data_IF_424317615636
#
_entry.id   IF_424317615636
#
_cell.length_a   1.000
_cell.length_b   1.000
_cell.length_c   1.000
_cell.angle_alpha   90.00
_cell.angle_beta   90.00
_cell.angle_gamma   90.00
#
_symmetry.space_group_name_H-M   'P 1'
#
loop_
_entity.id
_entity.type
_entity.pdbx_description
1 polymer ?
#
# COMPACT_ATOMS: atom_id res chain seq x y z
N UNK A 1 -44.53 -43.80 53.83
CA UNK A 1 -43.42 -43.04 53.59
C UNK A 1 -43.49 -43.19 52.34
N UNK A 2 -43.46 -41.92 52.43
CA UNK A 2 -41.93 -40.68 51.34
C UNK A 2 -41.60 -41.49 49.92
N UNK A 3 -43.15 -40.29 49.10
CA UNK A 3 -42.23 -40.03 47.89
C UNK A 3 -41.00 -38.94 48.14
N UNK A 4 -39.93 -39.54 47.08
CA UNK A 4 -39.15 -38.65 47.13
C UNK A 4 -39.34 -37.28 46.23
N UNK A 5 -39.37 -36.11 46.38
CA UNK A 5 -38.89 -34.89 45.61
C UNK A 5 -38.78 -34.64 44.46
N UNK A 6 -39.09 -33.70 44.08
CA UNK A 6 -38.55 -33.80 42.03
C UNK A 6 -37.44 -32.98 41.88
N UNK A 7 -36.08 -33.67 41.61
CA UNK A 7 -34.81 -32.68 41.48
C UNK A 7 -35.37 -30.89 40.57
N UNK A 8 -34.77 -30.22 41.06
CA UNK A 8 -34.65 -29.12 40.63
C UNK A 8 -33.87 -28.93 39.32
N UNK A 9 -34.32 -28.44 38.53
CA UNK A 9 -33.72 -27.99 37.59
C UNK A 9 -33.04 -26.23 37.84
N UNK A 10 -31.75 -26.32 37.83
CA UNK A 10 -30.92 -24.64 38.09
C UNK A 10 -31.04 -24.36 36.79
N UNK A 11 -32.55 -23.17 36.18
CA UNK A 11 -31.84 -22.01 35.65
C UNK A 11 -31.34 -21.33 36.02
N UNK A 12 -30.23 -21.40 35.34
CA UNK A 12 -29.17 -20.36 35.18
C UNK A 12 -28.80 -20.64 33.62
N UNK A 13 -29.99 -19.84 33.23
CA UNK A 13 -29.67 -19.36 31.68
C UNK A 13 -29.13 -17.89 32.19
N UNK A 14 -28.08 -17.61 32.65
CA UNK A 14 -27.01 -16.47 32.77
C UNK A 14 -26.49 -16.06 31.20
N UNK A 15 -27.50 -14.97 31.18
CA UNK A 15 -27.17 -14.37 29.65
C UNK A 15 -26.15 -13.74 29.30
N UNK A 16 -25.54 -14.43 28.49
CA UNK A 16 -24.12 -13.64 28.59
C UNK A 16 -24.48 -12.56 27.71
N UNK A 17 -24.78 -11.40 28.58
CA UNK A 17 -24.83 -9.91 28.18
C UNK A 17 -23.63 -9.24 27.74
N UNK A 18 -22.84 -9.88 26.48
CA UNK A 18 -21.55 -9.36 26.10
C UNK A 18 -21.84 -7.58 26.13
N UNK A 19 -21.68 -6.92 26.49
CA UNK A 19 -21.61 -5.34 26.40
C UNK A 19 -21.46 -5.26 24.74
N UNK A 20 -22.84 -4.99 24.48
CA UNK A 20 -23.20 -4.22 23.22
C UNK A 20 -22.27 -2.79 22.89
N UNK A 21 -22.01 -2.52 21.92
CA UNK A 21 -21.04 -1.54 21.58
C UNK A 21 -21.25 0.03 22.87
N UNK A 22 -20.41 0.18 23.42
CA UNK A 22 -19.93 0.86 24.39
C UNK A 22 -20.55 2.33 23.68
N UNK A 23 -21.62 2.83 24.62
CA UNK A 23 -21.80 3.87 25.66
C UNK A 23 -21.72 5.11 24.64
N UNK A 24 -22.36 5.72 24.24
CA UNK A 24 -21.65 7.58 23.61
C UNK A 24 -21.60 8.22 24.54
N UNK A 25 -21.25 8.23 25.95
CA UNK A 25 -20.76 8.71 27.19
C UNK A 25 -19.78 8.46 27.29
N UNK A 26 -18.73 6.83 26.73
CA UNK A 26 -17.40 6.77 27.11
C UNK A 26 -16.71 7.85 26.52
N UNK A 27 -15.47 8.55 27.24
CA UNK A 27 -14.71 9.03 26.45
C UNK A 27 -13.84 8.56 25.31
N UNK A 28 -14.19 8.58 24.13
CA UNK A 28 -13.40 8.09 22.86
C UNK A 28 -11.92 8.55 23.27
N UNK A 29 -11.36 7.33 23.78
CA UNK A 29 -9.75 7.13 23.30
C UNK A 29 -9.61 8.85 22.15
N UNK A 30 -8.74 9.79 22.41
CA UNK A 30 -8.41 10.13 21.46
C UNK A 30 -7.81 9.98 20.20
N UNK A 31 -8.40 10.62 19.26
CA UNK A 31 -8.13 9.78 17.82
C UNK A 31 -6.25 9.96 17.40
N UNK A 32 -6.33 9.40 17.93
CA UNK A 32 -4.81 9.07 17.39
C UNK A 32 -3.80 10.43 16.38
N UNK A 33 -3.03 11.44 16.51
CA UNK A 33 -2.45 12.05 15.91
C UNK A 33 -2.86 12.07 14.38
N UNK A 34 -2.89 12.75 13.73
CA UNK A 34 -2.99 12.98 12.07
C UNK A 34 -2.07 13.50 11.72
N UNK A 35 -1.43 12.96 10.48
CA UNK A 35 -0.03 12.66 9.92
C UNK A 35 -0.63 13.37 7.96
N UNK A 36 0.51 14.39 7.49
CA UNK A 36 -0.34 14.66 5.88
C UNK A 36 0.48 13.32 5.16
N UNK A 37 -0.66 12.87 4.44
CA UNK A 37 -0.53 11.54 3.76
C UNK A 37 -0.74 11.63 2.32
N UNK A 38 -0.83 12.70 1.84
CA UNK A 38 -1.71 12.95 0.59
C UNK A 38 -0.74 14.39 -0.24
N UNK A 39 -0.38 13.71 -0.93
CA UNK A 39 1.04 14.69 -1.73
C UNK A 39 -0.24 16.41 -1.93
N UNK A 40 -1.22 16.59 -2.31
CA UNK A 40 -1.91 17.69 -2.07
C UNK A 40 -3.18 17.23 -1.39
N UNK A 41 -3.84 17.94 -0.57
CA UNK A 41 -5.09 18.30 0.38
C UNK A 41 -6.58 18.18 -0.75
N UNK A 42 -7.76 17.87 -0.67
CA UNK A 42 -8.95 17.87 -1.27
C UNK A 42 -9.70 19.06 -1.54
N UNK A 43 -10.54 19.57 -2.60
CA UNK A 43 -11.00 21.09 -2.52
C UNK A 43 -10.48 21.99 -3.03
N UNK A 44 -9.12 21.46 -3.45
CA UNK A 44 -8.23 23.17 -3.62
C UNK A 44 -8.17 23.68 -5.05
N UNK A 45 -7.27 24.69 -5.87
CA UNK A 45 -7.43 24.76 -6.80
C UNK A 45 -7.04 23.37 -7.71
N UNK A 46 -7.79 23.69 -9.08
CA UNK A 46 -7.32 22.66 -9.90
C UNK A 46 -5.64 23.20 -10.25
N UNK A 47 -5.04 21.57 -9.91
CA UNK A 47 -3.60 21.55 -10.31
C UNK A 47 -3.46 21.34 -11.93
N UNK A 48 -2.20 22.09 -12.46
CA UNK A 48 -1.65 22.66 -13.63
C UNK A 48 -0.42 21.39 -13.81
N UNK A 49 0.06 20.79 -12.85
CA UNK A 49 1.38 19.69 -13.51
C UNK A 49 0.94 18.50 -12.39
N UNK A 50 1.62 17.31 -12.94
CA UNK A 50 2.02 16.49 -11.93
C UNK A 50 2.70 16.56 -11.30
N UNK A 51 3.60 17.44 -11.09
CA UNK A 51 4.89 18.00 -10.09
C UNK A 51 3.75 18.30 -8.73
N UNK A 52 2.49 19.01 -8.92
CA UNK A 52 1.47 19.30 -7.58
C UNK A 52 0.83 18.14 -6.88
N UNK A 53 0.36 16.73 -7.79
CA UNK A 53 -0.32 15.84 -7.48
C UNK A 53 0.80 14.70 -7.10
N UNK A 54 1.99 14.68 -7.54
CA UNK A 54 3.07 13.59 -6.95
C UNK A 54 3.91 13.71 -5.53
N UNK A 55 4.22 13.04 -4.62
CA UNK A 55 4.97 13.33 -3.14
C UNK A 55 6.35 13.50 -3.74
N UNK A 56 6.90 13.14 -4.97
CA UNK A 56 7.62 13.71 -5.47
C UNK A 56 8.62 15.07 -5.51
N UNK A 57 7.09 15.47 -5.92
CA UNK A 57 7.13 16.94 -6.97
C UNK A 57 7.85 17.25 -7.91
N UNK A 58 7.64 16.00 -8.82
CA UNK A 58 8.17 16.24 -10.48
C UNK A 58 6.68 15.73 -11.54
N UNK A 59 6.95 16.60 -12.36
CA UNK A 59 6.34 15.94 -13.55
C UNK A 59 5.87 17.10 -13.88
N UNK A 60 5.48 17.06 -15.02
CA UNK A 60 5.02 17.91 -16.64
C UNK A 60 4.01 18.50 -16.14
N UNK A 61 2.91 19.04 -17.53
CA UNK A 61 1.60 19.53 -17.01
C UNK A 61 0.44 18.66 -17.70
N UNK A 62 -0.65 18.77 -16.98
CA UNK A 62 -1.92 17.59 -17.14
C UNK A 62 -2.67 18.60 -18.47
N UNK A 63 -3.01 17.76 -19.15
CA UNK A 63 -4.15 18.27 -20.03
C UNK A 63 -5.68 18.59 -19.55
N UNK A 64 -5.95 17.86 -18.57
CA UNK A 64 -7.20 17.87 -18.15
C UNK A 64 -7.44 17.49 -16.29
N UNK A 65 -7.70 17.68 -15.76
CA UNK A 65 -8.33 17.54 -14.06
C UNK A 65 -9.56 17.41 -14.05
N UNK A 66 -9.80 16.04 -12.98
CA UNK A 66 -11.08 15.64 -12.03
C UNK A 66 -10.93 15.43 -11.05
N UNK A 67 -11.77 16.13 -10.32
CA UNK A 67 -11.82 15.62 -8.76
C UNK A 67 -13.18 14.97 -8.97
N UNK A 68 -13.38 13.95 -8.62
CA UNK A 68 -14.68 13.65 -8.68
C UNK A 68 -15.15 13.03 -7.09
N UNK A 69 -17.03 13.44 -6.83
CA UNK A 69 -17.14 13.45 -5.72
C UNK A 69 -17.97 12.00 -5.16
N UNK A 70 -18.49 11.73 -6.10
CA UNK A 70 -19.37 10.83 -5.95
C UNK A 70 -19.22 9.12 -7.57
N UNK A 71 -19.63 8.14 -6.64
CA UNK A 71 -19.19 7.10 -7.82
C UNK A 71 -19.66 7.51 -9.13
N UNK A 72 -20.79 8.06 -9.39
CA UNK A 72 -21.11 8.24 -10.84
C UNK A 72 -20.29 8.83 -11.82
N UNK A 73 -20.00 10.04 -10.92
CA UNK A 73 -19.38 10.66 -11.64
C UNK A 73 -17.63 10.38 -12.12
N UNK A 74 -17.23 9.66 -10.95
CA UNK A 74 -16.19 8.34 -11.31
C UNK A 74 -15.99 7.41 -12.57
N UNK A 75 -16.96 6.80 -12.52
CA UNK A 75 -17.78 6.28 -13.33
C UNK A 75 -18.08 6.73 -14.94
N UNK A 76 -18.41 8.12 -14.70
CA UNK A 76 -18.26 8.88 -15.96
C UNK A 76 -17.25 9.55 -17.03
N UNK A 77 -16.75 9.78 -15.71
CA UNK A 77 -15.42 9.85 -16.17
C UNK A 77 -14.33 8.97 -17.00
N UNK A 78 -14.37 8.03 -16.19
CA UNK A 78 -13.21 6.56 -16.60
C UNK A 78 -14.30 6.14 -18.01
N UNK A 79 -16.04 5.92 -18.32
CA UNK A 79 -16.06 5.56 -19.06
C UNK A 79 -15.87 7.06 -20.65
N UNK A 80 -15.95 8.17 -20.56
CA UNK A 80 -16.16 8.78 -21.57
C UNK A 80 -14.30 9.03 -21.99
N UNK A 81 -13.56 8.57 -20.80
CA UNK A 81 -12.22 8.76 -21.48
C UNK A 81 -11.83 7.27 -22.01
N UNK A 82 -12.49 6.11 -21.78
CA UNK A 82 -12.30 5.33 -22.76
C UNK A 82 -13.13 5.13 -23.48
N UNK A 83 -14.20 5.77 -24.16
CA UNK A 83 -14.97 5.67 -24.99
C UNK A 83 -14.48 6.95 -25.70
N UNK A 84 -13.54 7.82 -25.85
CA UNK A 84 -12.52 9.03 -26.98
C UNK A 84 -11.73 8.51 -26.50
N UNK A 85 -11.03 7.50 -26.10
CA UNK A 85 -9.55 6.70 -26.54
C UNK A 85 -8.84 7.41 -25.78
N UNK A 86 -9.12 8.48 -24.88
CA UNK A 86 -8.12 9.60 -24.09
C UNK A 86 -7.29 8.57 -23.04
N UNK A 87 -5.94 9.31 -23.20
CA UNK A 87 -5.34 8.20 -21.47
C UNK A 87 -5.93 8.83 -19.70
N UNK A 88 -5.97 8.08 -19.51
CA UNK A 88 -6.80 7.99 -17.85
C UNK A 88 -5.41 7.68 -17.35
N UNK A 89 -5.43 8.43 -16.05
CA UNK A 89 -4.50 8.85 -14.96
C UNK A 89 -5.71 8.86 -14.00
N UNK A 90 -5.56 7.54 -12.91
CA UNK A 90 -6.75 7.71 -11.92
C UNK A 90 -5.46 8.23 -10.74
N UNK A 91 -5.46 8.79 -9.83
CA UNK A 91 -4.64 9.55 -8.62
C UNK A 91 -5.28 9.05 -7.60
N UNK A 92 -4.42 8.39 -6.08
CA UNK A 92 -5.00 8.62 -5.35
C UNK A 92 -4.41 9.46 -4.79
N UNK A 93 -2.82 9.65 -3.48
CA UNK A 93 -2.42 10.38 -3.02
C UNK A 93 -1.11 10.42 -3.36
N UNK A 94 -0.45 10.53 -4.97
CA UNK A 94 -0.06 10.70 -5.43
C UNK A 94 1.75 9.92 -5.01
N UNK A 95 1.66 9.49 -4.11
CA UNK A 95 2.72 8.82 -2.73
C UNK A 95 3.53 7.61 -3.78
N UNK A 96 3.59 6.99 -4.95
CA UNK A 96 3.63 6.02 -6.00
C UNK A 96 3.88 6.22 -7.48
N UNK A 97 4.78 7.71 -7.71
CA UNK A 97 4.30 7.68 -9.48
C UNK A 97 5.69 8.62 -9.20
N UNK A 98 6.09 7.87 -10.34
CA UNK A 98 7.80 8.97 -11.65
C UNK A 98 6.91 9.49 -12.66
N UNK A 99 6.49 10.63 -12.24
CA UNK A 99 6.10 11.49 -13.44
C UNK A 99 7.14 12.19 -14.18
N UNK A 100 7.00 11.99 -15.69
CA UNK A 100 8.19 12.61 -16.65
C UNK A 100 8.07 14.03 -16.84
N UNK A 101 8.56 14.59 -17.58
CA UNK A 101 8.95 16.05 -17.56
C UNK A 101 7.35 16.45 -18.87
N UNK A 102 7.38 15.76 -19.87
CA UNK A 102 6.43 15.71 -20.78
C UNK A 102 5.04 16.47 -20.66
N UNK A 103 4.48 15.64 -19.10
CA UNK A 103 3.61 15.77 -19.06
C UNK A 103 2.22 14.72 -19.25
N UNK A 104 0.94 14.76 -18.88
CA UNK A 104 -0.16 13.80 -19.13
C UNK A 104 -1.02 14.58 -20.29
N UNK A 105 -0.98 13.84 -21.46
CA UNK A 105 -1.47 14.32 -22.47
C UNK A 105 -3.10 13.49 -22.38
N UNK A 106 -4.04 13.82 -21.47
CA UNK A 106 -4.90 12.56 -21.28
C UNK A 106 -6.24 13.03 -19.63
N UNK A 107 -6.80 12.79 -19.12
CA UNK A 107 -7.31 13.13 -18.02
C UNK A 107 -6.81 12.25 -17.05
N UNK A 108 -6.67 13.01 -15.91
CA UNK A 108 -6.26 12.52 -14.36
C UNK A 108 -7.69 13.14 -13.86
N UNK A 109 -7.82 11.84 -13.03
CA UNK A 109 -9.17 11.17 -12.16
C UNK A 109 -8.63 11.13 -10.68
N UNK A 110 -9.41 12.22 -9.94
CA UNK A 110 -9.05 12.10 -8.41
C UNK A 110 -10.28 11.45 -7.35
N UNK A 111 -10.00 10.28 -6.79
CA UNK A 111 -11.66 10.16 -6.36
C UNK A 111 -11.41 11.02 -4.84
N UNK A 112 -12.29 12.07 -4.55
CA UNK A 112 -12.97 13.17 -3.59
C UNK A 112 -13.11 12.42 -2.32
N UNK A 113 -14.10 11.28 -2.22
CA UNK A 113 -14.89 10.54 -1.11
C UNK A 113 -14.04 10.17 -0.17
N UNK A 114 -14.55 10.52 1.03
CA UNK A 114 -13.78 10.04 1.98
C UNK A 114 -14.96 9.43 3.12
N UNK A 115 -15.29 8.27 2.45
CA UNK A 115 -16.31 7.80 3.30
C UNK A 115 -15.96 6.42 4.22
N UNK A 116 -15.85 6.03 5.44
CA UNK A 116 -15.70 4.48 6.02
C UNK A 116 -17.27 4.32 6.34
N UNK A 117 -18.03 2.92 5.94
CA UNK A 117 -18.96 2.42 6.58
C UNK A 117 -18.78 1.26 7.26
N UNK A 118 -18.92 1.65 8.42
CA UNK A 118 -19.21 -0.72 9.07
C UNK A 118 -20.44 -0.91 8.34
N UNK A 119 -20.11 -2.20 8.54
CA UNK A 119 -21.19 -2.97 7.60
C UNK A 119 -21.82 -4.09 8.87
N UNK A 120 -20.78 -4.70 9.35
CA UNK A 120 -21.30 -5.47 10.71
C UNK A 120 -20.13 -5.40 11.62
N UNK A 121 -20.51 -5.42 12.59
CA UNK A 121 -19.72 -5.17 13.92
C UNK A 121 -20.36 -6.59 15.06
N UNK A 122 -19.59 -8.04 15.35
CA UNK A 122 -19.78 -8.62 16.00
C UNK A 122 -19.18 -9.43 16.58
N UNK A 123 -19.25 -9.68 18.04
CA UNK A 123 -18.44 -10.25 18.79
C UNK A 123 -18.18 -11.73 18.21
N UNK A 124 -18.35 -12.55 17.63
CA UNK A 124 -17.93 -13.71 17.14
C UNK A 124 -17.26 -13.36 15.67
N UNK A 125 -17.95 -12.42 15.13
CA UNK A 125 -17.65 -12.84 13.43
C UNK A 125 -16.62 -11.55 13.10
N UNK A 126 -15.83 -10.76 14.18
CA UNK A 126 -15.41 -9.30 14.15
C UNK A 126 -16.28 -8.04 13.36
N UNK A 127 -14.82 -7.32 12.58
CA UNK A 127 -15.99 -6.62 12.02
C UNK A 127 -15.63 -6.35 10.41
N UNK A 128 -16.52 -6.02 9.59
CA UNK A 128 -16.49 -6.15 8.21
C UNK A 128 -17.00 -4.27 8.19
N UNK A 129 -16.57 -3.91 7.36
CA UNK A 129 -16.49 -2.25 7.36
C UNK A 129 -16.24 -2.32 5.79
N UNK A 130 -16.33 -1.03 5.11
CA UNK A 130 -16.31 -0.75 3.65
C UNK A 130 -15.83 0.82 3.85
N UNK A 131 -14.56 1.18 3.01
CA UNK A 131 -14.09 2.25 3.01
C UNK A 131 -14.21 2.80 1.31
N UNK A 132 -14.22 4.12 1.04
CA UNK A 132 -14.39 4.30 -0.18
C UNK A 132 -12.80 4.79 -1.24
N UNK A 133 -12.21 4.33 -2.33
CA UNK A 133 -11.55 4.68 -2.48
C UNK A 133 -10.34 5.93 -2.46
N UNK A 134 -11.14 6.95 -2.43
CA UNK A 134 -10.31 8.37 -2.30
C UNK A 134 -10.21 8.34 -0.43
N UNK A 135 -10.68 7.26 0.67
CA UNK A 135 -10.08 7.81 2.01
C UNK A 135 -8.56 7.59 1.94
N UNK A 136 -8.25 8.71 2.58
CA UNK A 136 -6.77 8.72 3.09
C UNK A 136 -6.67 7.76 3.55
N UNK A 137 -5.41 6.79 3.19
CA UNK A 137 -4.72 5.20 4.02
C UNK A 137 -4.49 5.50 5.60
N UNK A 138 -3.32 6.99 6.09
CA UNK A 138 -4.03 6.77 7.34
C UNK A 138 -4.80 7.41 7.96
N UNK A 139 -5.72 8.12 7.80
CA UNK A 139 -6.75 8.58 8.83
C UNK A 139 -8.26 6.80 8.30
N UNK A 140 -8.03 6.71 8.02
CA UNK A 140 -8.17 5.17 8.10
C UNK A 140 -7.66 4.17 8.58
N UNK A 141 -6.25 4.14 9.38
CA UNK A 141 -5.43 3.59 10.69
C UNK A 141 -5.90 4.36 11.73
N UNK A 142 -6.18 5.69 11.18
CA UNK A 142 -6.08 6.03 13.15
C UNK A 142 -7.62 5.51 13.12
N UNK A 143 -8.45 5.81 12.39
CA UNK A 143 -9.96 5.61 13.11
C UNK A 143 -10.08 3.77 13.23
N UNK A 144 -8.94 2.65 12.61
CA UNK A 144 -8.89 1.49 12.74
C UNK A 144 -8.52 1.63 14.39
N UNK A 145 -7.36 2.35 14.36
CA UNK A 145 -6.86 1.79 16.18
C UNK A 145 -7.95 2.64 17.39
N UNK A 146 -8.55 3.93 16.93
CA UNK A 146 -9.30 4.22 18.05
C UNK A 146 -10.70 3.32 18.05
N UNK A 147 -11.20 2.79 16.73
CA UNK A 147 -12.36 1.67 16.66
C UNK A 147 -11.88 0.35 16.92
N UNK A 148 -10.72 -0.27 17.58
CA UNK A 148 -10.00 -1.27 18.02
C UNK A 148 -10.29 -2.26 16.93
N UNK A 149 -10.26 -1.66 15.29
CA UNK A 149 -10.02 -2.70 14.66
C UNK A 149 -8.48 -3.07 14.34
N UNK A 150 -8.56 -4.34 13.86
CA UNK A 150 -7.15 -5.00 14.54
C UNK A 150 -6.31 -5.07 13.19
N UNK A 151 -4.88 -4.91 13.30
CA UNK A 151 -3.89 -5.33 12.33
C UNK A 151 -3.65 -4.18 11.81
N UNK A 152 -4.15 -2.66 11.73
CA UNK A 152 -3.68 -1.71 11.16
C UNK A 152 -2.28 -0.75 11.40
N UNK A 153 -2.14 -1.26 12.91
CA UNK A 153 -0.57 -0.51 13.03
C UNK A 153 0.42 -0.78 12.44
N UNK A 154 1.16 -1.72 12.08
CA UNK A 154 1.92 -1.47 11.27
C UNK A 154 2.32 -1.15 9.96
N UNK A 155 0.83 -0.55 9.34
CA UNK A 155 0.23 -0.03 8.06
C UNK A 155 0.61 1.59 8.47
N UNK A 156 0.83 2.27 9.69
CA UNK A 156 0.87 3.98 9.97
C UNK A 156 1.49 4.28 9.34
N UNK A 157 1.45 5.48 8.59
CA UNK A 157 2.17 6.42 7.99
C UNK A 157 2.22 6.16 6.71
N UNK A 158 2.23 5.29 5.78
CA UNK A 158 1.49 4.72 4.29
C UNK A 158 0.96 6.20 3.64
N UNK A 159 1.87 6.83 3.20
CA UNK A 159 1.19 7.93 2.02
C UNK A 159 0.26 7.01 0.72
N UNK A 160 -1.11 8.18 0.94
CA UNK A 160 -2.21 7.20 -0.33
C UNK A 160 -3.26 7.29 -0.24
N UNK A 161 -4.27 6.68 -0.81
CA UNK A 161 -4.85 5.77 -0.54
C UNK A 161 -5.61 4.90 -0.14
N UNK A 162 -6.84 4.57 0.07
CA UNK A 162 -7.70 2.80 0.50
C UNK A 162 -7.54 2.45 -1.00
N UNK A 163 -8.34 3.12 -1.91
CA UNK A 163 -8.33 2.26 -3.47
C UNK A 163 -6.82 2.21 -4.20
N UNK A 164 -5.62 2.84 -3.90
CA UNK A 164 -4.17 2.71 -4.42
C UNK A 164 -3.49 0.86 -3.02
N UNK A 165 -4.49 1.18 -1.99
CA UNK A 165 -3.69 -0.20 -1.10
C UNK A 165 -3.94 -1.69 -1.61
N UNK A 166 -4.87 -1.54 -2.64
CA UNK A 166 -4.84 -3.29 -3.03
C UNK A 166 -4.19 -3.29 -4.16
N UNK A 167 -3.92 -2.34 -5.13
CA UNK A 167 -3.29 -2.41 -5.87
C UNK A 167 -1.67 -3.04 -6.14
N UNK A 168 -0.98 -2.91 -5.07
CA UNK A 168 0.20 -3.14 -5.13
C UNK A 168 0.72 -4.08 -3.75
N UNK A 169 -0.17 -4.02 -3.09
CA UNK A 169 -0.39 -4.93 -1.86
C UNK A 169 0.14 -4.04 -0.44
N UNK A 170 0.34 -3.27 -0.61
CA UNK A 170 0.85 -2.14 0.34
C UNK A 170 0.86 -3.10 1.74
N UNK A 171 2.40 -3.36 2.12
CA UNK A 171 3.09 -3.35 3.20
C UNK A 171 4.16 -2.88 4.17
N UNK A 172 4.55 -3.15 5.32
CA UNK A 172 5.33 -2.63 6.08
C UNK A 172 5.48 -3.01 7.46
N UNK A 173 6.55 -3.15 8.18
CA UNK A 173 6.98 -3.31 9.48
C UNK A 173 6.33 -5.10 9.30
N UNK A 174 6.27 -6.17 8.28
CA UNK A 174 5.75 -7.27 8.61
C UNK A 174 4.10 -7.70 8.17
N UNK A 175 3.48 -6.80 7.83
CA UNK A 175 2.12 -6.58 7.76
C UNK A 175 1.99 -6.83 6.20
N UNK A 176 0.89 -7.26 6.05
CA UNK A 176 0.11 -6.51 4.19
C UNK A 176 -1.12 -6.55 4.66
N UNK A 177 -2.09 -5.52 3.49
CA UNK A 177 -3.18 -5.17 3.51
C UNK A 177 -3.98 -6.29 3.15
N UNK A 178 -3.22 -7.61 2.22
CA UNK A 178 -4.05 -8.30 2.47
C UNK A 178 -4.69 -9.37 3.31
N UNK A 179 -3.65 -9.27 4.24
CA UNK A 179 -4.41 -9.82 6.00
C UNK A 179 -5.33 -9.13 6.34
N UNK A 180 -6.04 -8.05 5.78
CA UNK A 180 -6.76 -6.87 6.26
C UNK A 180 -8.38 -7.33 5.34
N UNK A 181 -8.05 -7.35 3.83
CA UNK A 181 -9.18 -7.59 2.98
C UNK A 181 -9.83 -8.45 2.75
N UNK A 182 -11.23 -8.07 2.91
CA UNK A 182 -12.16 -8.91 2.06
C UNK A 182 -12.30 -9.13 0.96
N UNK A 183 -12.25 -7.59 0.27
CA UNK A 183 -12.93 -7.80 -1.44
C UNK A 183 -12.33 -5.91 -2.42
N UNK A 184 -12.35 -6.15 -3.25
CA UNK A 184 -12.50 -4.58 -3.90
C UNK A 184 -13.76 -4.56 -5.07
N UNK A 185 -14.43 -3.53 -4.79
CA UNK A 185 -15.39 -3.22 -5.33
C UNK A 185 -14.82 -1.97 -6.61
N UNK A 186 -14.57 -2.50 -7.88
CA UNK A 186 -14.13 -1.86 -9.07
C UNK A 186 -14.91 -1.64 -10.26
N UNK A 187 -14.80 -0.55 -10.72
CA UNK A 187 -15.51 -0.63 -12.16
C UNK A 187 -14.38 -0.99 -13.38
N UNK A 188 -14.84 -2.20 -13.64
CA UNK A 188 -14.12 -2.80 -14.71
C UNK A 188 -14.78 -2.60 -16.67
N UNK A 189 -13.74 -2.04 -16.50
CA UNK A 189 -12.90 -0.56 -17.77
C UNK A 189 -13.45 -1.72 -19.07
N UNK A 190 -12.81 -2.92 -19.02
CA UNK A 190 -13.21 -3.82 -20.40
C UNK A 190 -14.79 -4.65 -20.42
N UNK A 191 -15.18 -4.49 -19.06
CA UNK A 191 -16.87 -5.37 -19.61
C UNK A 191 -17.67 -4.08 -19.38
N UNK A 192 -17.18 -2.69 -19.00
CA UNK A 192 -18.16 -1.99 -18.37
C UNK A 192 -18.98 -1.65 -17.78
N UNK A 193 -18.99 -2.46 -16.46
CA UNK A 193 -19.60 -2.69 -15.37
C UNK A 193 -19.25 -2.89 -14.14
N UNK A 194 -19.46 -2.58 -13.09
CA UNK A 194 -18.98 -2.62 -11.32
C UNK A 194 -18.77 -3.99 -11.78
N UNK A 195 -18.07 -4.92 -11.06
CA UNK A 195 -17.38 -6.21 -10.34
C UNK A 195 -17.11 -5.89 -8.91
N UNK A 196 -17.42 -7.14 -8.25
CA UNK A 196 -16.54 -6.88 -7.23
C UNK A 196 -15.59 -8.24 -6.91
N UNK A 197 -14.80 -7.78 -6.40
CA UNK A 197 -13.66 -8.81 -6.72
C UNK A 197 -12.75 -9.22 -5.21
N UNK A 198 -13.59 -10.93 -4.94
CA UNK A 198 -13.28 -11.27 -3.33
C UNK A 198 -11.57 -11.15 -3.60
N UNK A 199 -11.18 -11.48 -2.68
CA UNK A 199 -9.38 -11.85 -2.23
C UNK A 199 -8.58 -12.34 -3.08
N UNK A 200 -8.80 -14.14 -3.13
CA UNK A 200 -9.20 -15.22 -3.94
C UNK A 200 -8.69 -14.17 -5.43
N UNK A 201 -9.47 -13.43 -5.98
CA UNK A 201 -9.38 -13.31 -7.59
C UNK A 201 -8.96 -11.83 -7.99
N UNK A 202 -7.93 -11.78 -7.07
CA UNK A 202 -7.22 -10.27 -6.79
C UNK A 202 -5.12 -10.38 -6.96
N UNK A 203 -5.42 -12.06 -6.85
CA UNK A 203 -3.62 -12.15 -6.53
C UNK A 203 -2.85 -11.25 -6.30
N UNK A 204 -2.89 -11.40 -4.71
CA UNK A 204 -2.12 -10.40 -4.54
C UNK A 204 -1.05 -11.13 -4.30
N UNK A 205 0.30 -10.35 -4.10
CA UNK A 205 1.56 -11.02 -3.52
C UNK A 205 2.71 -10.00 -3.39
N UNK A 206 3.70 -9.94 -2.98
CA UNK A 206 4.70 -8.92 -2.14
C UNK A 206 4.82 -7.98 -3.36
N UNK A 207 3.82 -7.22 -3.20
CA UNK A 207 4.27 -5.43 -4.14
C UNK A 207 3.43 -5.24 -5.91
N UNK A 208 2.59 -6.79 -5.49
CA UNK A 208 1.82 -6.86 -7.22
C UNK A 208 0.47 -7.46 -6.85
N UNK A 209 -0.56 -7.34 -7.97
CA UNK A 209 -1.68 -8.02 -7.84
C UNK A 209 -2.65 -7.91 -9.30
N UNK A 210 -3.30 -8.64 -9.27
CA UNK A 210 -3.78 -8.67 -10.67
C UNK A 210 -4.66 -6.62 -11.17
N UNK A 211 -4.85 -6.70 -10.62
CA UNK A 211 -5.15 -4.88 -10.52
C UNK A 211 -3.76 -4.13 -10.99
N UNK A 212 -2.76 -4.66 -11.06
CA UNK A 212 -1.45 -3.73 -11.06
C UNK A 212 -0.91 -4.35 -12.39
N UNK A 213 -0.96 -5.38 -12.29
CA UNK A 213 -0.38 -6.16 -13.63
C UNK A 213 -1.21 -6.26 -14.86
N UNK A 214 -2.60 -5.45 -14.83
CA UNK A 214 -3.48 -5.46 -15.88
C UNK A 214 -3.64 -4.18 -16.56
N UNK A 215 -1.79 -3.27 -15.57
CA UNK A 215 -1.53 -1.95 -16.59
C UNK A 215 -0.68 -2.57 -17.91
N UNK A 216 0.05 -3.78 -18.13
CA UNK A 216 0.94 -4.39 -18.80
C UNK A 216 1.16 -5.73 -19.20
N UNK A 217 0.25 -6.31 -18.98
CA UNK A 217 -0.14 -7.55 -19.03
C UNK A 217 -1.73 -7.69 -19.83
N UNK A 218 -1.94 -8.03 -20.96
CA UNK A 218 -2.79 -8.13 -21.62
C UNK A 218 -3.95 -9.30 -21.86
N UNK A 219 -3.07 -10.73 -20.93
CA UNK A 219 -4.27 -11.24 -20.81
C UNK A 219 -4.76 -11.11 -19.42
N UNK A 220 -3.99 -10.34 -18.62
CA UNK A 220 -4.74 -9.98 -17.23
C UNK A 220 -5.85 -8.56 -17.97
N UNK A 221 -5.29 -8.12 -19.07
CA UNK A 221 -6.25 -6.67 -19.05
C UNK A 221 -7.07 -6.89 -20.11
N UNK A 222 -7.98 -8.50 -20.07
CA UNK A 222 -9.04 -8.59 -21.23
C UNK A 222 -8.35 -8.06 -22.93
N UNK A 223 -7.66 -8.72 -23.04
CA UNK A 223 -6.81 -8.56 -24.82
C UNK A 223 -6.27 -7.54 -25.17
N UNK A 224 -6.01 -6.28 -23.57
CA UNK A 224 -4.98 -5.40 -24.08
C UNK A 224 -4.32 -4.72 -22.98
N UNK A 225 -3.23 -4.17 -23.72
CA UNK A 225 -2.68 -3.47 -22.08
C UNK A 225 -3.62 -1.71 -22.26
N UNK A 226 -3.40 -1.37 -20.85
CA UNK A 226 -4.18 0.11 -20.32
C UNK A 226 -3.54 1.09 -19.77
N UNK A 227 -2.32 1.00 -19.31
CA UNK A 227 -1.48 1.77 -18.36
C UNK A 227 -1.76 2.99 -18.80
N UNK A 228 -1.21 4.25 -18.13
CA UNK A 228 -1.13 4.42 -16.76
C UNK A 228 -2.14 3.82 -15.46
N UNK A 229 -3.37 3.72 -16.32
CA UNK A 229 -4.70 2.93 -15.08
C UNK A 229 -4.74 1.59 -15.51
N UNK A 230 -4.86 0.71 -14.94
CA UNK A 230 -4.95 -0.34 -15.04
C UNK A 230 -6.57 -1.08 -15.61
N UNK A 231 -6.94 -2.15 -16.15
CA UNK A 231 -8.71 -2.28 -16.38
C UNK A 231 -9.40 -2.01 -15.19
N UNK A 232 -9.25 -2.73 -14.28
CA UNK A 232 -9.53 -2.32 -12.98
C UNK A 232 -9.72 -1.00 -11.80
N UNK A 233 -10.71 0.05 -12.39
CA UNK A 233 -10.40 1.57 -11.53
C UNK A 233 -11.40 1.13 -9.50
N UNK A 234 -10.38 0.97 -9.19
CA UNK A 234 -10.83 0.76 -7.30
C UNK A 234 -11.75 2.26 -7.17
N UNK A 235 -13.22 1.28 -6.97
CA UNK A 235 -13.99 2.28 -5.95
C UNK A 235 -14.46 2.27 -4.81
N UNK A 236 -14.31 1.21 -3.95
CA UNK A 236 -14.21 0.60 -2.81
C UNK A 236 -13.24 -0.39 -2.11
N UNK A 237 -12.89 -0.41 -0.71
CA UNK A 237 -12.26 -1.53 -0.55
C UNK A 237 -13.00 -1.77 0.93
N UNK A 238 -12.87 -3.42 1.09
CA UNK A 238 -13.93 -4.19 2.06
C UNK A 238 -12.74 -4.57 3.07
N UNK A 239 -13.02 -4.49 4.56
CA UNK A 239 -12.01 -5.01 4.91
C UNK A 239 -12.81 -6.18 6.29
N UNK A 240 -12.00 -7.12 6.66
CA UNK A 240 -12.83 -7.92 7.86
C UNK A 240 -12.01 -8.59 8.76
N UNK A 241 -11.75 -8.19 9.87
CA UNK A 241 -10.88 -7.38 10.24
C UNK A 241 -11.38 -8.20 12.41
N UNK A 242 -10.46 -8.34 13.03
CA UNK A 242 -11.40 -8.58 14.48
C UNK A 242 -10.95 -7.55 15.08
N UNK A 243 -12.00 -7.13 16.41
CA UNK A 243 -11.93 -6.40 17.49
C UNK A 243 -10.58 -6.52 18.47
N UNK A 244 -10.33 -5.78 17.90
CA UNK A 244 -8.35 -6.20 19.27
C UNK A 244 -7.99 -4.88 19.68
N UNK A 245 -7.57 -4.62 21.01
CA UNK A 245 -7.06 -3.38 21.10
C UNK A 245 -5.45 -3.57 21.11
N UNK A 246 -5.26 -4.61 21.15
CA UNK A 246 -3.55 -5.17 20.71
C UNK A 246 -3.06 -5.59 19.23
N UNK A 247 -1.93 -5.34 18.86
CA UNK A 247 -1.46 -5.46 17.55
C UNK A 247 -1.90 -6.87 17.03
N UNK A 248 -1.17 -7.24 16.18
CA UNK A 248 -1.09 -8.29 15.61
C UNK A 248 0.30 -8.98 15.94
N UNK A 249 1.09 -10.07 16.08
CA UNK A 249 2.55 -10.85 16.91
C UNK A 249 3.17 -9.75 15.86
N UNK A 250 4.09 -9.20 16.50
CA UNK A 250 5.09 -8.56 15.57
C UNK A 250 6.40 -9.34 15.20
N UNK A 251 6.42 -9.28 13.99
CA UNK A 251 7.00 -9.98 12.83
C UNK A 251 7.95 -9.11 12.37
N UNK A 252 8.30 -8.06 12.89
CA UNK A 252 9.82 -7.35 12.15
C UNK A 252 10.60 -7.17 12.96
N UNK A 253 11.99 -7.74 12.84
CA UNK A 253 12.86 -7.23 14.40
C UNK A 253 13.59 -5.65 14.36
N UNK A 254 13.48 -4.92 13.25
CA UNK A 254 13.10 -3.52 13.45
C UNK A 254 12.32 -2.84 13.95
N UNK A 255 11.23 -3.16 14.49
CA UNK A 255 10.32 -2.90 14.80
C UNK A 255 9.98 -3.32 16.34
N UNK A 256 10.64 -4.94 16.58
CA UNK A 256 10.92 -5.58 17.85
C UNK A 256 11.69 -4.81 18.70
N UNK A 257 12.89 -4.06 17.81
CA UNK A 257 13.97 -3.65 18.30
C UNK A 257 13.85 -2.44 18.66
N UNK A 258 12.81 -1.56 18.32
CA UNK A 258 12.10 -0.46 18.35
C UNK A 258 11.60 -0.37 19.77
N UNK A 259 10.70 -1.35 20.02
CA UNK A 259 9.52 -1.94 20.96
C UNK A 259 10.01 -1.91 21.82
N UNK A 260 11.59 -2.32 21.96
CA UNK A 260 12.44 -3.10 23.17
C UNK A 260 11.52 -4.87 23.31
N UNK A 261 11.50 -5.08 22.59
CA UNK A 261 10.53 -6.55 23.08
C UNK A 261 10.87 -7.56 21.91
N UNK A 262 10.39 -8.60 22.03
CA UNK A 262 11.02 -10.08 20.94
C UNK A 262 9.87 -10.44 20.16
N UNK A 263 10.15 -10.81 19.25
CA UNK A 263 9.72 -11.20 17.99
C UNK A 263 8.39 -11.92 18.30
N UNK A 264 7.21 -11.93 18.14
CA UNK A 264 5.55 -12.41 18.60
C UNK A 264 5.49 -12.00 19.94
N UNK A 265 5.84 -10.80 20.00
CA UNK A 265 5.11 -10.10 21.48
C UNK A 265 3.76 -9.31 20.72
N UNK A 266 3.19 -8.82 21.35
CA UNK A 266 2.09 -8.30 21.42
C UNK A 266 1.75 -7.05 22.24
N UNK A 267 1.35 -5.53 21.82
CA UNK A 267 1.20 -4.37 22.18
C UNK A 267 0.56 -3.49 21.91
N UNK A 268 0.17 -3.11 22.91
CA UNK A 268 -1.31 -1.69 22.43
C UNK A 268 -0.66 -1.36 20.62
N UNK A 269 -2.29 -1.28 19.95
CA UNK A 269 -2.13 -1.07 18.72
C UNK A 269 -1.23 0.99 18.66
N UNK A 270 -1.71 1.48 20.05
CA UNK A 270 -1.49 2.76 19.53
C UNK A 270 0.26 2.90 19.92
N UNK A 271 1.07 2.05 20.56
CA UNK A 271 2.19 2.15 20.83
C UNK A 271 2.92 1.91 19.49
N UNK A 272 2.39 0.69 19.01
CA UNK A 272 3.00 0.26 17.73
C UNK A 272 2.83 1.11 16.83
N UNK A 273 1.52 1.71 16.77
CA UNK A 273 1.49 2.79 15.92
C UNK A 273 2.37 4.26 16.02
N UNK A 274 2.99 4.27 17.03
CA UNK A 274 4.42 5.36 17.27
C UNK A 274 5.18 4.88 17.09
N UNK A 275 5.71 3.80 17.11
CA UNK A 275 7.26 3.14 17.36
C UNK A 275 7.42 2.66 15.53
N UNK A 276 5.95 2.36 14.57
CA UNK A 276 6.36 2.44 13.58
C UNK A 276 6.49 3.94 12.82
N UNK A 277 5.64 5.19 12.93
CA UNK A 277 6.18 6.61 12.29
C UNK A 277 7.37 7.04 12.89
N UNK A 278 8.02 6.41 13.98
CA UNK A 278 9.15 7.27 14.47
C UNK A 278 10.06 6.32 13.92
N UNK A 279 9.92 5.05 13.07
CA UNK A 279 11.09 4.43 12.35
C UNK A 279 11.14 5.21 10.78
N UNK A 280 9.40 5.44 10.58
CA UNK A 280 9.37 5.94 9.04
C UNK A 280 9.96 7.06 9.32
N UNK A 281 9.81 8.16 10.00
CA UNK A 281 10.39 9.21 9.95
C UNK A 281 11.95 9.30 9.89
N UNK A 282 12.30 8.22 10.72
CA UNK A 282 13.98 8.26 10.79
C UNK A 282 14.62 7.63 9.32
N UNK A 283 13.75 7.15 8.68
CA UNK A 283 13.82 6.99 7.11
C UNK A 283 13.71 7.94 6.29
N UNK A 284 12.69 8.89 6.52
CA UNK A 284 12.16 10.10 5.69
C UNK A 284 11.17 9.31 4.91
N UNK A 285 10.31 8.27 5.57
CA UNK A 285 8.91 7.38 5.17
C UNK A 285 7.82 8.14 5.42
N UNK A 286 7.55 9.55 6.14
CA UNK A 286 6.92 9.82 6.32
C UNK A 286 6.54 11.17 5.96
N UNK A 287 5.53 11.48 5.02
CA UNK A 287 5.52 12.92 4.09
C UNK A 287 5.52 13.96 5.10
N UNK A 288 6.78 15.24 5.42
CA UNK A 288 7.24 16.48 6.17
C UNK A 288 7.73 17.25 4.75
N UNK A 289 7.07 18.29 4.74
CA UNK A 289 7.38 19.49 3.51
C UNK A 289 8.53 19.98 4.10
N UNK A 290 9.35 19.93 5.09
CA UNK A 290 9.83 20.56 6.04
C UNK A 290 11.21 19.48 5.73
N UNK A 291 11.26 18.09 5.53
CA UNK A 291 12.14 17.57 5.58
C UNK A 291 12.58 16.67 3.82
N UNK A 292 13.73 17.26 2.94
CA UNK A 292 13.54 17.00 1.75
C UNK A 292 14.05 15.61 1.42
N UNK A 293 14.17 15.15 2.89
CA UNK A 293 14.04 13.30 2.03
C UNK A 293 12.84 12.55 2.28
N UNK A 294 11.87 13.35 2.10
CA UNK A 294 10.35 12.68 1.88
C UNK A 294 9.73 13.13 0.89
N UNK A 295 10.29 13.92 0.10
CA UNK A 295 10.03 14.42 -1.50
C UNK A 295 10.61 12.94 -2.28
N UNK A 296 9.94 11.97 -2.03
CA UNK A 296 10.35 10.88 -2.58
C UNK A 296 8.64 10.21 -3.33
N UNK A 297 8.80 8.59 -3.32
CA UNK A 297 7.82 7.93 -3.79
C UNK A 297 8.08 7.07 -3.07
N UNK A 298 8.66 7.10 -1.88
CA UNK A 298 8.97 6.03 -0.35
C UNK A 298 9.86 5.10 -0.94
N UNK A 299 10.18 3.59 -0.80
CA UNK A 299 10.85 2.95 -1.70
C UNK A 299 11.21 2.80 -2.61
N UNK A 300 11.90 3.23 -4.21
CA UNK A 300 11.63 3.34 -5.06
C UNK A 300 12.02 1.83 -5.60
N UNK A 301 12.49 0.95 -5.32
CA UNK A 301 12.65 -0.25 -6.13
C UNK A 301 12.04 -1.38 -5.01
N UNK A 302 11.95 -2.16 -5.30
CA UNK A 302 10.83 -3.96 -4.77
C UNK A 302 12.39 -4.38 -4.03
N UNK A 303 12.19 -4.92 -3.53
CA UNK A 303 13.45 -6.44 -2.91
C UNK A 303 12.94 -7.61 -3.61
N UNK A 304 14.16 -7.53 -4.54
CA UNK A 304 14.24 -8.51 -5.39
C UNK A 304 14.24 -10.17 -4.70
N UNK A 305 13.13 -11.07 -5.67
CA UNK A 305 13.06 -12.23 -5.56
C UNK A 305 13.61 -13.27 -6.45
N UNK A 306 14.73 -13.99 -5.82
CA UNK A 306 15.65 -14.96 -6.51
C UNK A 306 15.64 -16.00 -6.44
N UNK A 307 15.59 -17.28 -7.77
CA UNK A 307 15.80 -17.98 -7.49
C UNK A 307 17.19 -18.73 -7.22
N UNK A 308 16.83 -20.20 -6.16
CA UNK A 308 18.50 -20.00 -5.16
C UNK A 308 19.40 -20.33 -5.87
N UNK A 309 20.12 -20.56 -7.50
CA UNK A 309 21.11 -20.75 -7.95
C UNK A 309 21.62 -19.01 -8.07
N UNK A 310 20.71 -17.91 -8.48
CA UNK A 310 20.89 -16.65 -8.05
C UNK A 310 21.26 -16.20 -6.74
N UNK A 311 20.41 -16.58 -5.81
CA UNK A 311 20.41 -16.05 -4.43
C UNK A 311 22.36 -16.56 -3.84
N UNK A 312 22.40 -18.06 -4.59
CA UNK A 312 23.98 -18.78 -4.03
C UNK A 312 25.39 -17.51 -4.66
N UNK A 313 25.04 -16.80 -6.07
CA UNK A 313 25.96 -15.53 -6.42
C UNK A 313 26.21 -14.47 -5.53
N UNK A 314 25.32 -14.72 -4.23
CA UNK A 314 25.13 -12.94 -3.86
C UNK A 314 26.89 -13.00 -2.83
N UNK A 315 26.87 -12.37 -2.00
CA UNK A 315 27.93 -11.84 -0.90
C UNK A 315 27.14 -12.95 0.20
N UNK A 316 28.44 -13.42 0.84
CA UNK A 316 27.75 -14.19 1.84
C UNK A 316 27.22 -13.51 3.00
N UNK A 317 27.35 -12.21 3.33
CA UNK A 317 26.55 -11.28 4.31
C UNK A 317 25.69 -10.45 3.30
N UNK A 318 25.12 -11.18 2.30
CA UNK A 318 24.02 -9.90 1.85
C UNK A 318 22.53 -10.90 2.44
N UNK A 319 21.75 -9.84 3.02
CA UNK A 319 20.47 -10.86 3.26
C UNK A 319 19.74 -11.39 2.83
N UNK A 320 19.05 -12.73 3.37
CA UNK A 320 18.49 -13.34 2.51
C UNK A 320 17.23 -13.89 3.49
N UNK A 321 16.08 -13.95 2.82
CA UNK A 321 14.95 -14.10 3.39
C UNK A 321 14.08 -14.77 2.56
N UNK A 322 14.37 -16.28 3.28
CA UNK A 322 13.74 -17.56 2.63
C UNK A 322 12.12 -17.01 2.41
N UNK A 323 11.17 -17.06 1.16
CA UNK A 323 9.87 -17.21 1.71
C UNK A 323 9.64 -18.52 1.63
N UNK A 324 7.90 -18.86 1.91
CA UNK A 324 7.51 -20.10 1.65
C UNK A 324 6.87 -20.00 0.18
N UNK A 325 6.80 -21.98 -0.11
CA UNK A 325 6.39 -21.93 -0.64
C UNK A 325 4.72 -21.33 -1.14
N UNK A 326 4.37 -20.53 -1.85
CA UNK A 326 2.81 -19.93 -1.67
C UNK A 326 1.85 -20.98 -2.70
N UNK A 327 1.39 -21.76 -1.94
CA UNK A 327 0.37 -22.62 -2.80
C UNK A 327 -0.57 -21.32 -3.59
N UNK A 328 -1.24 -21.54 -4.61
CA UNK A 328 -1.83 -21.27 -5.71
C UNK A 328 -0.90 -20.42 -6.47
N UNK A 329 0.24 -19.98 -6.94
CA UNK A 329 1.07 -20.03 -7.84
C UNK A 329 0.65 -20.82 -9.18
N UNK A 330 -0.32 -21.05 -9.39
CA UNK A 330 -1.08 -21.10 -10.71
C UNK A 330 -0.53 -19.93 -12.13
N UNK A 331 0.80 -20.55 -12.32
CA UNK A 331 0.63 -20.94 -13.69
C UNK A 331 -0.45 -21.99 -14.69
N UNK A 332 -1.24 -21.53 -14.91
CA UNK A 332 -1.94 -21.90 -15.46
C UNK A 332 -1.25 -22.77 -16.60
N UNK A 333 -0.86 -23.68 -16.18
CA UNK A 333 0.40 -24.66 -16.54
C UNK A 333 1.23 -25.01 -15.40
N UNK A 334 0.70 -26.61 -15.18
CA UNK A 334 1.13 -27.43 -14.40
C UNK A 334 2.49 -27.82 -14.28
N UNK A 335 3.16 -27.64 -12.89
CA UNK A 335 4.44 -28.04 -12.37
C UNK A 335 4.05 -28.33 -11.13
N UNK A 336 4.27 -29.82 -10.31
CA UNK A 336 4.24 -30.26 -8.86
C UNK A 336 5.52 -30.75 -9.04
N UNK A 337 6.73 -29.99 -8.93
CA UNK A 337 7.70 -30.49 -9.06
C UNK A 337 8.59 -29.34 -7.62
N UNK A 338 8.50 -29.73 -6.34
CA UNK A 338 9.65 -29.43 -5.83
C UNK A 338 10.64 -28.61 -5.93
N UNK A 339 9.53 -27.05 -6.57
CA UNK A 339 9.75 -25.66 -6.33
C UNK A 339 10.58 -25.16 -5.31
N UNK A 340 11.89 -25.29 -5.60
CA UNK A 340 13.03 -24.73 -4.12
C UNK A 340 12.60 -23.31 -3.86
N UNK A 341 12.28 -23.27 -2.22
CA UNK A 341 11.81 -21.82 -1.67
C UNK A 341 12.55 -20.44 -2.84
N UNK A 342 11.42 -19.55 -3.34
CA UNK A 342 12.78 -18.41 -3.46
C UNK A 342 12.60 -17.76 -2.16
N UNK A 343 13.97 -17.25 -2.40
CA UNK A 343 14.81 -15.96 -0.95
C UNK A 343 14.35 -14.47 -2.22
N UNK A 344 14.37 -14.37 -0.85
CA UNK A 344 13.95 -12.13 -1.00
C UNK A 344 15.28 -11.98 -0.21
N UNK A 345 15.57 -10.78 -1.36
CA UNK A 345 16.68 -10.10 -0.82
C UNK A 345 16.74 -8.88 -0.53
N UNK A 346 17.55 -8.09 0.08
CA UNK A 346 17.65 -6.26 1.18
C UNK A 346 17.96 -5.36 -0.62
N UNK A 347 16.83 -4.91 -1.30
CA UNK A 347 17.38 -4.31 -2.39
C UNK A 347 18.56 -3.04 -1.75
N UNK A 348 18.05 -2.68 -0.65
CA UNK A 348 18.78 -1.40 0.06
C UNK A 348 19.98 -2.06 0.35
N UNK A 349 20.54 -3.29 1.04
CA UNK A 349 21.79 -3.68 0.62
C UNK A 349 22.57 -3.69 -0.57
N UNK A 350 21.90 -4.61 -1.50
CA UNK A 350 22.80 -4.22 -2.79
C UNK A 350 22.58 -2.98 -3.65
N UNK A 351 22.27 -1.95 -2.92
CA UNK A 351 22.30 -0.45 -3.37
C UNK A 351 23.53 0.09 -2.94
N UNK A 352 23.47 0.10 -1.44
CA UNK A 352 24.60 0.48 -0.76
C UNK A 352 26.18 -0.03 -1.33
N UNK A 353 25.94 -1.76 -1.26
CA UNK A 353 27.14 -2.32 -1.90
C UNK A 353 27.54 -2.52 -2.72
N UNK A 354 26.66 -1.76 -3.93
CA UNK A 354 27.15 -1.55 -5.25
C UNK A 354 27.73 0.09 -5.96
N UNK A 355 27.85 0.86 -4.39
CA UNK A 355 28.38 2.03 -4.04
C UNK A 355 27.47 3.29 -4.21
N UNK A 356 26.69 3.27 -3.85
CA UNK A 356 25.63 3.81 -3.61
C UNK A 356 24.88 4.75 -2.24
N UNK A 357 25.69 5.15 -1.26
CA UNK A 357 25.81 5.17 -0.31
C UNK A 357 24.45 5.96 -0.12
N UNK A 358 23.99 6.29 1.07
CA UNK A 358 22.53 7.63 1.30
C UNK A 358 23.38 8.61 0.87
N UNK A 359 22.28 9.61 0.31
CA UNK A 359 23.18 10.98 -0.25
C UNK A 359 23.50 11.22 -1.42
N UNK A 360 24.16 9.46 -2.16
CA UNK A 360 24.92 9.71 -3.35
C UNK A 360 23.56 10.28 -4.46
N UNK A 361 24.10 10.99 -5.26
CA UNK A 361 23.83 11.67 -6.67
C UNK A 361 25.07 11.96 -7.38
N UNK A 362 24.20 11.84 -9.22
CA UNK A 362 24.54 12.20 -10.19
C UNK A 362 24.71 13.91 -10.54
N UNK A 363 24.21 14.78 -10.03
CA UNK A 363 23.97 16.13 -10.55
C UNK A 363 23.38 16.34 -8.70
N UNK A 364 22.82 17.87 -8.40
CA UNK A 364 22.33 18.82 -7.26
C UNK A 364 21.34 18.11 -7.10
N UNK A 365 20.24 18.50 -8.17
CA UNK A 365 18.81 18.40 -8.26
C UNK A 365 18.23 16.98 -7.39
N UNK A 366 18.73 15.89 -7.87
CA UNK A 366 17.99 14.48 -7.48
C UNK A 366 19.65 13.71 -6.28
N UNK A 367 19.05 13.15 -5.45
CA UNK A 367 19.97 12.19 -4.99
C UNK A 367 19.29 11.37 -4.44
N UNK A 368 19.61 9.61 -3.87
CA UNK A 368 19.23 9.14 -3.15
C UNK A 368 19.23 9.66 -1.88
N UNK A 369 18.13 9.59 -0.94
CA UNK A 369 17.86 9.78 0.34
C UNK A 369 18.94 10.02 1.43
N UNK A 370 19.16 10.91 2.03
CA UNK A 370 20.16 10.64 3.37
C UNK A 370 19.57 9.87 4.63
N UNK A 371 18.74 9.88 4.62
CA UNK A 371 18.50 8.46 5.79
C UNK A 371 18.33 7.17 5.05
N UNK A 372 17.92 7.00 3.87
CA UNK A 372 17.41 5.81 3.12
C UNK A 372 17.55 5.55 2.01
N UNK A 373 18.81 4.86 1.28
CA UNK A 373 18.69 4.09 0.01
C UNK A 373 18.22 3.96 -0.83
N UNK A 374 16.77 3.22 -0.40
CA UNK A 374 15.78 3.08 -1.51
C UNK A 374 14.88 4.24 -1.78
N UNK A 375 15.09 5.26 -1.07
CA UNK A 375 14.47 6.44 -1.74
C UNK A 375 15.45 7.43 -2.52
N UNK A 376 14.65 7.57 -3.73
CA UNK A 376 14.96 8.67 -4.32
C UNK A 376 14.22 9.92 -4.12
N UNK A 377 15.44 11.17 -4.23
CA UNK A 377 14.32 12.24 -3.87
C UNK A 377 14.80 12.93 -4.80
N UNK A 378 13.74 13.94 -4.41
CA UNK A 378 14.03 15.66 -5.14
C UNK A 378 14.25 16.34 -4.14
N UNK A 379 15.80 17.25 -4.43
CA UNK A 379 16.69 18.01 -3.31
C UNK A 379 16.11 19.73 -3.70
N UNK A 380 15.26 19.71 -4.90
CA UNK A 380 14.61 21.08 -5.09
C UNK A 380 15.20 21.16 -6.43
N UNK A 381 13.72 21.26 -7.40
CA UNK A 381 13.88 21.68 -8.78
C UNK A 381 13.99 20.24 -9.41
N UNK A 382 14.35 19.64 -9.06
CA UNK A 382 14.38 18.19 -9.80
C UNK A 382 13.42 17.84 -10.81
N UNK A 383 13.48 17.50 -12.17
CA UNK A 383 12.80 17.15 -13.35
C UNK A 383 12.71 15.64 -12.92
N UNK A 384 11.48 15.27 -13.48
CA UNK A 384 11.52 13.58 -14.24
C UNK A 384 12.17 12.99 -14.09
N UNK A 385 13.22 13.30 -15.40
CA UNK A 385 14.00 13.20 -15.78
C UNK A 385 15.72 12.79 -14.92
N UNK A 386 16.15 13.76 -14.09
CA UNK A 386 16.85 13.93 -13.23
C UNK A 386 16.50 12.41 -12.16
N UNK A 387 15.51 12.12 -11.85
CA UNK A 387 15.14 11.43 -11.27
C UNK A 387 15.04 10.03 -11.81
N UNK A 388 15.22 9.88 -13.06
CA UNK A 388 15.12 8.70 -14.20
C UNK A 388 16.76 8.50 -14.36
N UNK A 389 17.46 9.28 -14.58
CA UNK A 389 18.72 9.00 -14.70
C UNK A 389 19.54 8.39 -13.46
N UNK A 390 19.36 8.95 -12.47
CA UNK A 390 19.26 8.37 -10.94
C UNK A 390 19.31 7.14 -10.49
N UNK A 391 17.90 7.01 -10.86
CA UNK A 391 17.41 5.39 -11.10
C UNK A 391 18.40 4.36 -12.04
N UNK A 392 18.61 4.69 -13.19
CA UNK A 392 18.84 3.85 -14.10
C UNK A 392 20.17 3.75 -14.17
N UNK A 393 21.05 4.81 -13.14
CA UNK A 393 22.21 3.87 -13.28
C UNK A 393 22.19 3.63 -11.15
N UNK A 394 21.39 3.89 -10.70
CA UNK A 394 21.65 2.29 -9.76
C UNK A 394 20.82 1.33 -10.00
N UNK A 395 20.32 1.25 -11.37
CA UNK A 395 19.84 -0.03 -11.69
C UNK A 395 20.78 -0.94 -12.21
N UNK A 396 21.76 0.11 -13.57
CA UNK A 396 22.82 -0.63 -13.90
C UNK A 396 24.35 -1.29 -13.13
N UNK A 397 24.19 -0.36 -11.60
CA UNK A 397 25.09 -0.24 -10.80
C UNK A 397 25.24 -1.71 -9.95
N UNK A 398 23.69 -2.10 -9.80
CA UNK A 398 23.43 -3.44 -9.14
C UNK A 398 23.28 -4.40 -9.70
N UNK A 399 23.34 -4.47 -11.23
CA UNK A 399 23.34 -5.22 -12.19
C UNK A 399 24.95 -5.43 -12.56
N UNK A 400 25.70 -4.91 -12.93
CA UNK A 400 26.98 -5.08 -13.29
C UNK A 400 27.95 -5.53 -12.10
N UNK A 401 27.20 -5.16 -10.58
CA UNK A 401 27.84 -5.80 -9.27
C UNK A 401 27.15 -6.99 -9.14
N UNK A 402 26.10 -7.31 -9.16
CA UNK A 402 25.30 -8.58 -8.16
C UNK A 402 24.89 -9.35 -9.60
N UNK A 403 24.48 -8.67 -10.50
CA UNK A 403 24.15 -9.80 -11.78
C UNK A 403 22.29 -9.72 -11.47
N UNK A 404 22.14 -8.71 -10.86
CA UNK A 404 20.28 -8.26 -10.08
C UNK A 404 19.85 -6.79 -10.49
N UNK A 405 19.02 -7.66 -11.39
CA UNK A 405 18.22 -6.43 -11.94
C UNK A 405 17.11 -5.61 -10.68
N UNK A 406 17.29 -4.63 -10.20
CA UNK A 406 16.24 -3.87 -9.62
C UNK A 406 15.11 -3.49 -10.27
N UNK A 407 13.70 -4.06 -9.72
CA UNK A 407 12.47 -3.26 -10.05
C UNK A 407 11.94 -2.03 -9.63
N UNK A 408 11.58 -0.95 -10.05
CA UNK A 408 10.86 0.04 -9.57
C UNK A 408 9.43 -0.43 -8.95
N UNK A 409 9.05 0.61 -7.84
CA UNK A 409 7.91 0.22 -7.35
C UNK A 409 6.70 1.31 -7.72
N UNK A 410 7.26 2.49 -8.43
CA UNK A 410 6.12 3.45 -8.60
C UNK A 410 5.91 3.18 -9.97
N UNK A 411 4.40 3.75 -10.53
CA UNK A 411 3.94 3.81 -11.98
C UNK A 411 4.69 4.92 -12.87
N UNK A 412 5.18 4.45 -14.19
CA UNK A 412 5.49 5.56 -14.82
C UNK A 412 4.84 6.23 -15.28
N UNK A 413 4.16 7.42 -15.67
CA UNK A 413 3.25 8.26 -16.23
C UNK A 413 4.34 9.50 -16.92
N UNK A 414 3.72 9.87 -18.11
CA UNK A 414 4.39 10.83 -18.97
C UNK A 414 5.41 11.08 -19.52
N UNK A 415 6.28 9.67 -19.74
CA UNK A 415 7.03 9.47 -20.94
C UNK A 415 7.10 8.89 -22.45
#
# INVERSE_FOLDING_TARGET
>A
MTQPDPVAHPQDAQACDAPAAQDPGAALEPWPQAITALARPLGGPAPTSLAELTTMGVGGPIAAYVEATSEAEIIDVVRQADEEGRPLLVIGGGSNILAGDAGFDGVVLRDARQEVRVISDSACGGVEFAATAGTCWDDLVRQAIASHWGGFAPLSGIPGTVGAAPVQNIGAYGAEVCELLASVRAWDRCQGRIVHLPLADLALSYRDSDLKRSLSDAAIGGGRTWGPTGRWVVLEVAFHVRQASLAAPIAYSQLAGALGVELGARLPAAEVRQAVLELRASKGMVLDDADPDTRSAGSFFTNPILDPAQAATLPPDAPRFPLAPTPGRGARGGSEDGQAASIKTSAAWLIDHAGFPKGFALGERASLSTKHVLALTNRGGASGADLAELRDAVVAGVRERFGVTLVPEPVHVGW
#
